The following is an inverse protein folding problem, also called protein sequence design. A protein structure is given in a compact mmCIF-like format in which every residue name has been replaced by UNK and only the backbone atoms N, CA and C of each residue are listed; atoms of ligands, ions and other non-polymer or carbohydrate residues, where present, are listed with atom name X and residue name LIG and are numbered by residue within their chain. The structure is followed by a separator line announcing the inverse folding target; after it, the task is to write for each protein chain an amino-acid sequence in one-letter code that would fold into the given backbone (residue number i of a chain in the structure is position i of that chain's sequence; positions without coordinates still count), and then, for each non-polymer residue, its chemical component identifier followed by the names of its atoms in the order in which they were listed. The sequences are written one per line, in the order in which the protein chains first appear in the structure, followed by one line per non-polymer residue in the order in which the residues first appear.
data_IF_971538677687
#
_entry.id   IF_971538677687
#
_cell.length_a   1.000
_cell.length_b   1.000
_cell.length_c   1.000
_cell.angle_alpha   90.00
_cell.angle_beta   90.00
_cell.angle_gamma   90.00
#
_symmetry.space_group_name_H-M   'P 1'
#
loop_
_entity.id
_entity.type
_entity.pdbx_description
1 polymer ?
#
# COMPACT_ATOMS: atom_id res chain seq x y z
N UNK A 1 -15.28 12.67 24.58
CA UNK A 1 -14.22 11.58 24.30
C UNK A 1 -13.50 12.10 22.99
N UNK A 2 -13.50 12.74 21.94
CA UNK A 2 -12.48 13.23 20.88
C UNK A 2 -11.42 13.69 20.90
N UNK A 3 -11.90 15.37 22.06
CA UNK A 3 -11.04 15.73 22.67
C UNK A 3 -10.13 15.39 23.57
N UNK A 4 -10.35 14.14 24.54
CA UNK A 4 -9.27 13.15 25.16
C UNK A 4 -8.26 12.65 24.23
N UNK A 5 -8.42 12.37 23.06
CA UNK A 5 -7.70 11.75 22.18
C UNK A 5 -7.33 12.70 21.30
N UNK A 6 -7.55 13.59 21.04
CA UNK A 6 -6.54 14.55 19.95
C UNK A 6 -5.36 14.98 21.22
N UNK A 7 -5.70 15.12 22.42
CA UNK A 7 -4.86 15.85 23.20
C UNK A 7 -3.74 14.63 23.46
N UNK A 8 -4.30 13.43 24.40
CA UNK A 8 -3.15 12.30 24.26
C UNK A 8 -2.57 11.94 22.99
N UNK A 9 -3.07 12.02 21.60
CA UNK A 9 -2.69 11.84 20.43
C UNK A 9 -1.26 12.87 19.83
N UNK A 10 -1.77 13.85 20.20
CA UNK A 10 -0.57 15.48 20.29
C UNK A 10 0.35 14.99 21.33
N UNK A 11 0.18 14.51 22.46
CA UNK A 11 1.46 14.55 23.24
C UNK A 11 2.25 13.26 23.14
N UNK A 12 1.65 12.25 22.64
CA UNK A 12 2.57 11.20 21.73
C UNK A 12 3.42 11.68 20.65
N UNK A 13 2.97 12.54 19.65
CA UNK A 13 3.79 13.41 18.80
C UNK A 13 4.73 13.86 19.18
N UNK A 14 4.40 14.94 19.67
CA UNK A 14 5.66 15.53 20.76
C UNK A 14 6.69 14.88 21.25
N UNK A 15 6.15 14.28 22.16
CA UNK A 15 7.49 12.88 22.67
C UNK A 15 8.06 12.41 21.28
N UNK A 16 7.21 11.87 20.29
CA UNK A 16 8.18 11.75 19.36
C UNK A 16 8.86 12.55 18.89
N UNK A 17 8.40 13.78 18.28
CA UNK A 17 9.75 14.74 17.92
C UNK A 17 10.79 15.25 18.53
N UNK A 18 10.55 14.59 19.88
CA UNK A 18 11.48 15.03 20.93
C UNK A 18 12.63 13.67 21.26
N UNK A 19 12.32 12.36 21.12
CA UNK A 19 12.77 11.71 21.52
C UNK A 19 13.68 11.35 19.81
N UNK A 20 12.54 11.46 18.96
CA UNK A 20 13.27 11.68 17.65
C UNK A 20 14.59 12.71 17.00
N UNK A 21 14.36 14.06 18.12
CA UNK A 21 15.03 15.00 17.82
C UNK A 21 14.53 15.88 16.31
N UNK A 22 13.57 15.68 15.81
CA UNK A 22 13.32 15.63 14.39
C UNK A 22 13.61 15.08 13.12
N UNK A 23 15.01 14.41 13.61
CA UNK A 23 15.69 13.73 12.43
C UNK A 23 15.39 12.66 11.70
N UNK A 24 14.09 12.22 12.08
CA UNK A 24 13.39 11.08 11.54
C UNK A 24 11.66 11.62 11.44
N UNK A 25 11.66 11.62 9.92
CA UNK A 25 10.36 11.75 9.40
C UNK A 25 9.05 11.05 9.61
N UNK A 26 8.09 11.24 10.47
CA UNK A 26 7.34 10.52 10.94
C UNK A 26 6.32 9.44 9.66
N UNK A 27 6.44 8.57 10.00
CA UNK A 27 5.79 7.67 9.10
C UNK A 27 3.89 7.10 9.03
N UNK A 28 3.52 6.75 7.86
CA UNK A 28 2.31 6.27 8.61
C UNK A 28 2.07 5.33 9.16
N UNK A 29 2.75 4.78 9.40
CA UNK A 29 3.13 3.58 10.35
C UNK A 29 3.29 4.06 11.53
N UNK A 30 4.20 4.81 12.32
CA UNK A 30 4.51 5.61 13.41
C UNK A 30 3.19 6.15 14.07
N UNK A 31 2.11 6.66 12.64
CA UNK A 31 0.93 7.11 12.89
C UNK A 31 -0.04 6.61 13.65
N UNK A 32 0.18 4.92 13.38
CA UNK A 32 -1.17 4.19 13.30
C UNK A 32 -0.20 3.60 14.69
N UNK A 33 1.03 3.43 15.01
CA UNK A 33 1.21 3.04 16.79
C UNK A 33 0.77 4.42 17.81
N UNK A 34 1.27 5.22 17.45
CA UNK A 34 0.93 6.38 18.14
C UNK A 34 -1.18 6.70 18.29
N UNK A 35 -1.26 6.61 17.32
CA UNK A 35 -2.80 6.26 17.69
C UNK A 35 -3.55 5.12 18.45
N UNK A 36 -2.98 4.28 17.91
CA UNK A 36 -3.49 3.24 18.81
C UNK A 36 -3.21 3.32 20.59
N UNK A 37 -1.63 4.09 20.70
CA UNK A 37 -1.28 4.27 22.29
C UNK A 37 -2.35 5.05 22.50
N UNK A 38 -2.48 6.21 21.75
CA UNK A 38 -3.50 7.53 22.47
C UNK A 38 -5.16 6.76 22.15
N UNK A 39 -5.68 6.01 21.86
CA UNK A 39 -7.00 5.18 21.57
C UNK A 39 -7.07 4.03 22.59
N UNK A 40 -6.22 3.85 23.20
CA UNK A 40 -6.10 3.06 24.66
C UNK A 40 -6.34 4.11 25.85
N UNK A 41 -5.50 4.79 26.01
CA UNK A 41 -5.60 6.13 27.02
C UNK A 41 -7.06 6.88 27.15
N UNK A 42 -7.69 7.13 25.36
CA UNK A 42 -8.97 7.99 25.78
C UNK A 42 -9.85 7.39 25.83
N UNK A 43 -10.09 6.18 24.95
CA UNK A 43 -11.65 5.24 24.84
C UNK A 43 -11.42 4.23 25.88
N UNK A 44 -11.32 4.50 27.38
CA UNK A 44 -11.94 4.17 28.56
C UNK A 44 -13.41 3.71 28.55
N UNK A 45 -13.52 2.72 29.53
CA UNK A 45 -15.03 3.02 30.09
C UNK A 45 -15.75 4.03 31.08
N UNK A 46 -14.87 4.21 32.11
CA UNK A 46 -15.05 5.83 32.78
C UNK A 46 -14.96 6.78 31.77
N UNK A 47 -14.37 6.92 30.74
CA UNK A 47 -14.13 8.28 29.99
C UNK A 47 -15.36 8.31 28.60
N UNK A 48 -15.96 7.15 28.87
CA UNK A 48 -17.22 6.92 27.90
C UNK A 48 -18.35 6.90 28.40
N UNK A 49 -17.96 6.67 30.06
CA UNK A 49 -19.33 6.80 30.77
C UNK A 49 -19.39 8.50 31.15
N UNK A 50 -18.86 9.28 31.00
CA UNK A 50 -18.85 10.84 31.26
C UNK A 50 -18.77 10.99 30.18
N UNK A 51 -18.62 10.50 28.69
CA UNK A 51 -19.01 11.17 27.71
C UNK A 51 -20.65 11.29 27.39
N UNK A 52 -21.05 10.04 28.13
CA UNK A 52 -23.13 9.71 27.86
C UNK A 52 -23.37 10.74 28.76
N UNK A 53 -22.99 10.61 30.40
CA UNK A 53 -23.15 11.64 31.47
C UNK A 53 -23.49 13.18 30.95
N UNK A 54 -22.40 13.77 30.22
CA UNK A 54 -22.37 14.98 29.64
C UNK A 54 -22.97 15.18 28.49
N UNK A 55 -23.13 14.65 27.55
CA UNK A 55 -23.89 14.89 26.67
C UNK A 55 -25.87 14.56 27.59
N UNK A 56 -25.94 14.25 28.39
CA UNK A 56 -27.59 13.94 29.05
C UNK A 56 -28.14 12.47 28.33
N UNK A 57 -27.51 12.25 27.70
CA UNK A 57 -28.23 11.10 26.81
C UNK A 57 -28.58 9.14 27.33
N UNK A 58 -27.46 9.43 28.45
CA UNK A 58 -27.17 8.57 29.43
C UNK A 58 -26.59 8.88 30.72
N UNK A 59 -27.78 8.84 31.72
CA UNK A 59 -29.09 8.78 32.13
C UNK A 59 -29.70 9.94 31.35
N UNK A 60 -30.73 10.09 30.95
CA UNK A 60 -31.49 10.86 30.07
C UNK A 60 -31.76 12.47 30.67
N UNK A 61 -30.95 13.12 30.67
CA UNK A 61 -31.13 14.44 31.39
C UNK A 61 -30.71 15.77 30.65
N UNK A 62 -31.89 16.41 29.77
CA UNK A 62 -31.45 17.15 28.81
C UNK A 62 -31.11 18.98 28.99
N UNK A 63 -31.35 18.80 30.72
CA UNK A 63 -31.11 20.26 31.13
C UNK A 63 -29.32 19.98 31.30
N UNK A 64 -28.66 18.94 31.22
CA UNK A 64 -26.87 19.21 30.67
C UNK A 64 -26.68 20.27 29.75
N UNK A 65 -27.67 19.85 28.59
CA UNK A 65 -26.86 20.97 27.61
C UNK A 65 -27.73 22.26 27.51
N UNK A 66 -28.86 22.49 28.17
CA UNK A 66 -29.32 23.59 28.33
C UNK A 66 -28.65 24.76 28.97
N UNK A 67 -27.74 24.03 30.20
CA UNK A 67 -27.38 24.79 31.27
C UNK A 67 -25.97 25.27 30.37
N UNK A 68 -25.40 24.85 29.53
CA UNK A 68 -24.45 25.14 28.83
C UNK A 68 -24.67 26.62 28.17
N UNK A 69 -25.76 26.45 27.68
CA UNK A 69 -26.43 28.29 27.14
C UNK A 69 -26.82 29.06 28.46
N UNK A 70 -26.91 28.82 28.88
CA UNK A 70 -27.25 29.82 30.39
C UNK A 70 -25.97 30.61 30.92
N UNK A 71 -25.09 30.00 30.98
CA UNK A 71 -23.36 29.96 31.64
C UNK A 71 -22.73 30.63 30.74
N UNK A 72 -22.88 32.10 30.92
CA UNK A 72 -22.30 33.01 30.89
C UNK A 72 -20.52 33.03 31.58
N UNK A 73 -19.86 32.89 30.60
CA UNK A 73 -18.20 33.07 30.99
C UNK A 73 -17.42 31.27 31.59
N UNK A 74 -16.60 30.65 31.33
CA UNK A 74 -16.11 29.59 32.03
C UNK A 74 -15.03 30.53 32.97
N UNK A 75 -15.36 30.18 34.09
CA UNK A 75 -14.43 30.46 35.27
C UNK A 75 -13.35 28.91 35.11
N UNK A 76 -12.31 29.74 34.31
CA UNK A 76 -11.08 28.63 34.18
C UNK A 76 -10.83 27.87 35.77
N UNK A 77 -11.18 26.72 35.94
CA UNK A 77 -11.18 25.94 36.93
C UNK A 77 -9.71 25.57 36.97
N UNK A 78 -8.84 25.80 38.04
CA UNK A 78 -7.53 25.93 38.05
C UNK A 78 -7.31 24.43 38.02
N UNK A 79 -6.34 23.76 36.89
CA UNK A 79 -6.05 22.33 36.84
C UNK A 79 -4.80 22.41 37.86
N UNK A 80 -5.27 22.08 39.21
CA UNK A 80 -4.49 21.23 40.26
C UNK A 80 -3.12 20.92 39.53
N UNK A 81 -2.17 21.28 39.45
CA UNK A 81 -0.63 21.14 38.90
C UNK A 81 -0.88 19.73 39.90
N UNK A 82 -0.93 18.53 39.82
CA UNK A 82 -0.54 17.37 39.89
C UNK A 82 0.60 17.14 39.88
N UNK A 83 1.94 17.61 40.38
CA UNK A 83 3.01 17.44 40.56
C UNK A 83 3.00 15.88 40.98
N UNK A 84 3.03 15.36 40.10
CA UNK A 84 2.81 13.99 39.91
C UNK A 84 4.84 13.34 39.92
N UNK A 85 5.55 13.36 40.41
CA UNK A 85 6.72 12.73 40.58
C UNK A 85 7.29 12.17 39.70
N UNK A 86 8.01 12.80 38.55
CA UNK A 86 9.19 12.14 37.43
C UNK A 86 10.19 12.59 38.15
N UNK A 87 10.68 12.13 39.33
CA UNK A 87 12.02 12.34 39.94
C UNK A 87 12.66 11.70 38.77
N UNK A 88 13.47 12.49 37.86
CA UNK A 88 14.73 12.31 36.92
C UNK A 88 14.98 14.10 36.62
N UNK A 89 15.01 14.93 37.80
CA UNK A 89 15.92 16.23 37.70
C UNK A 89 17.30 15.60 38.21
N UNK A 90 17.98 15.18 37.62
CA UNK A 90 19.37 14.28 37.80
C UNK A 90 19.87 15.25 38.50
N UNK A 91 20.19 14.73 40.10
CA UNK A 91 21.32 15.10 41.20
C UNK A 91 21.64 16.58 41.57
N UNK A 92 21.42 17.74 41.07
CA UNK A 92 22.29 18.74 41.24
C UNK A 92 21.58 19.36 42.47
N UNK A 93 19.95 19.09 42.66
CA UNK A 93 19.34 19.74 43.48
C UNK A 93 20.18 19.41 44.90
N UNK A 94 19.94 17.78 45.09
CA UNK A 94 20.76 17.04 46.05
C UNK A 94 22.21 17.41 46.32
N UNK A 95 23.16 17.40 45.04
CA UNK A 95 24.56 17.79 45.72
C UNK A 95 24.30 19.53 45.81
N UNK A 96 23.85 20.16 44.89
CA UNK A 96 23.93 21.46 45.87
C UNK A 96 23.19 21.51 47.26
N UNK A 97 22.07 20.70 47.98
CA UNK A 97 22.12 20.65 49.04
C UNK A 97 23.62 20.07 50.22
N UNK A 98 24.16 19.00 49.60
CA UNK A 98 25.42 18.58 49.94
C UNK A 98 26.59 19.84 50.24
N UNK A 99 26.97 20.97 49.16
CA UNK A 99 27.69 21.68 48.54
C UNK A 99 27.33 22.57 49.86
N UNK A 100 26.21 23.35 49.70
CA UNK A 100 25.50 23.87 51.33
C UNK A 100 25.50 23.90 52.36
N UNK A 101 25.85 22.04 52.62
CA UNK A 101 26.25 21.98 54.26
C UNK A 101 27.79 21.92 54.33
N UNK A 102 28.21 21.51 53.27
CA UNK A 102 29.70 21.63 53.27
C UNK A 102 30.50 23.26 53.43
N UNK A 103 29.62 23.82 52.59
CA UNK A 103 30.60 25.33 52.83
C UNK A 103 29.86 26.19 53.62
N UNK A 104 30.46 26.64 54.84
CA UNK A 104 30.25 26.93 55.79
C UNK A 104 29.47 28.61 55.71
N UNK A 105 30.21 29.38 54.74
CA UNK A 105 29.96 30.87 54.03
C UNK A 105 29.10 30.68 53.06
N UNK A 106 27.63 31.15 52.76
CA UNK A 106 26.89 30.66 51.74
C UNK A 106 27.16 31.70 50.76
N UNK A 107 27.43 32.79 51.36
CA UNK A 107 27.70 34.07 51.07
C UNK A 107 29.59 34.00 49.87
N UNK A 108 30.24 33.68 50.17
CA UNK A 108 31.66 32.84 49.65
C UNK A 108 31.59 32.89 48.11
N UNK A 109 31.91 33.92 47.73
CA UNK A 109 32.47 34.51 46.18
C UNK A 109 33.10 32.77 45.40
N UNK A 110 33.69 32.70 46.12
CA UNK A 110 34.63 31.54 45.60
C UNK A 110 33.34 30.21 45.74
N UNK A 111 32.54 30.03 46.63
CA UNK A 111 31.66 28.56 47.14
C UNK A 111 30.42 29.28 45.48
N UNK A 112 30.12 30.18 45.64
CA UNK A 112 29.17 30.61 45.06
C UNK A 112 29.58 30.29 43.03
N UNK A 113 30.63 31.11 43.15
CA UNK A 113 31.53 30.47 41.52
C UNK A 113 31.14 28.82 41.45
N UNK A 114 31.73 28.00 42.26
CA UNK A 114 31.78 26.78 42.28
C UNK A 114 30.25 25.94 42.62
N UNK A 115 29.49 26.25 43.35
CA UNK A 115 28.18 26.08 42.52
C UNK A 115 27.33 26.33 41.54
N UNK A 116 27.85 27.32 40.70
CA UNK A 116 27.31 27.99 39.75
C UNK A 116 28.14 27.03 38.31
N UNK A 117 29.18 26.85 38.38
CA UNK A 117 30.28 25.74 37.69
C UNK A 117 29.39 24.26 37.54
N UNK A 118 28.91 23.96 38.27
CA UNK A 118 29.06 22.44 39.31
C UNK A 118 27.30 22.03 38.23
N UNK A 119 26.09 23.74 38.86
CA UNK A 119 25.14 23.84 37.88
C UNK A 119 25.07 24.14 36.56
N UNK A 120 25.53 24.81 35.51
CA UNK A 120 26.40 24.43 34.66
C UNK A 120 26.46 23.32 33.84
N UNK A 121 27.49 22.63 34.83
CA UNK A 121 28.32 20.78 34.28
C UNK A 121 26.90 20.19 34.21
N UNK A 122 25.98 19.97 35.03
CA UNK A 122 24.94 19.30 35.87
C UNK A 122 24.00 19.34 34.23
N UNK A 123 23.74 20.58 34.22
CA UNK A 123 22.57 20.98 33.04
C UNK A 123 23.35 20.93 31.41
N UNK A 124 24.70 20.77 31.36
CA UNK A 124 25.47 20.33 29.96
C UNK A 124 24.94 18.52 30.15
N UNK A 125 25.45 18.68 31.08
CA UNK A 125 25.66 16.93 31.50
C UNK A 125 24.12 16.34 30.62
N UNK A 126 23.16 17.02 31.08
CA UNK A 126 21.71 16.12 31.08
C UNK A 126 21.36 16.64 30.02
N UNK A 127 21.93 17.96 29.16
CA UNK A 127 21.67 18.07 27.61
C UNK A 127 22.35 16.93 26.97
N UNK A 128 23.52 17.05 26.95
CA UNK A 128 24.64 15.71 26.47
C UNK A 128 23.75 14.38 26.49
N UNK A 129 23.04 13.87 27.81
CA UNK A 129 22.34 12.27 28.09
C UNK A 129 21.06 12.53 27.04
N UNK A 130 20.47 13.66 26.98
CA UNK A 130 19.10 13.70 26.45
C UNK A 130 19.64 14.01 25.01
N UNK A 131 20.29 14.71 24.32
CA UNK A 131 20.88 14.16 23.29
C UNK A 131 21.20 12.81 22.39
N UNK A 132 22.06 12.28 23.28
CA UNK A 132 22.57 11.19 22.99
C UNK A 132 21.44 10.27 23.01
N UNK A 133 20.56 9.81 23.79
CA UNK A 133 19.47 9.42 23.92
C UNK A 133 18.42 9.49 22.69
N UNK A 134 18.60 10.66 22.09
CA UNK A 134 17.58 10.90 20.75
C UNK A 134 18.29 10.70 19.73
N UNK A 135 19.82 10.66 19.66
CA UNK A 135 20.05 10.48 18.47
C UNK A 135 20.37 8.86 18.37
N UNK A 136 20.02 7.82 19.54
CA UNK A 136 20.42 6.53 19.47
C UNK A 136 19.04 6.16 18.97
N UNK A 137 17.69 7.02 19.45
CA UNK A 137 16.36 6.35 18.80
C UNK A 137 15.91 6.27 17.53
N UNK A 138 16.63 7.55 17.03
CA UNK A 138 16.86 8.25 15.80
C UNK A 138 16.93 6.94 14.85
N UNK A 139 18.51 6.58 15.26
CA UNK A 139 19.37 5.74 14.67
C UNK A 139 18.44 4.44 14.41
N UNK A 140 17.74 3.69 15.68
CA UNK A 140 17.10 2.21 15.97
C UNK A 140 16.08 3.03 14.93
N UNK A 141 15.06 3.84 14.92
CA UNK A 141 14.35 4.10 13.71
C UNK A 141 14.42 3.76 12.52
N UNK A 142 15.23 4.80 11.88
CA UNK A 142 15.86 4.66 11.05
C UNK A 142 16.56 3.16 10.28
N UNK A 143 17.11 2.56 11.31
CA UNK A 143 17.59 1.29 10.96
C UNK A 143 16.11 0.24 10.79
N UNK A 144 15.46 0.16 11.61
CA UNK A 144 14.03 -0.22 11.50
C UNK A 144 13.34 0.00 10.20
N UNK A 145 13.73 1.00 9.83
CA UNK A 145 12.80 1.62 8.33
C UNK A 145 13.49 0.55 6.89
N UNK A 146 14.63 0.73 7.18
CA UNK A 146 16.11 0.28 5.76
C UNK A 146 16.13 -1.21 6.30
N UNK A 147 16.17 -1.42 7.45
CA UNK A 147 15.95 -3.20 7.11
C UNK A 147 14.43 -3.65 6.54
N UNK A 148 13.62 -2.85 6.48
CA UNK A 148 12.68 -3.34 5.74
C UNK A 148 12.29 -2.88 4.74
N UNK A 149 12.51 -2.20 3.94
CA UNK A 149 12.75 -1.60 2.38
C UNK A 149 13.85 -2.50 1.82
N UNK A 150 14.54 -3.59 2.17
CA UNK A 150 15.05 -4.43 1.48
C UNK A 150 14.21 -5.45 1.13
N UNK A 151 13.72 -6.28 1.94
CA UNK A 151 12.72 -7.35 1.92
C UNK A 151 11.47 -7.21 0.75
N UNK A 152 10.86 -5.50 0.80
CA UNK A 152 9.90 -5.20 0.18
C UNK A 152 9.90 -4.92 -1.20
N UNK A 153 11.42 -4.78 -1.49
CA UNK A 153 12.05 -4.60 -2.99
C UNK A 153 12.58 -6.05 -3.33
N UNK A 154 13.17 -6.75 -2.84
CA UNK A 154 13.27 -8.54 -3.35
C UNK A 154 11.74 -9.00 -3.43
N UNK A 155 10.56 -9.02 -2.91
CA UNK A 155 9.36 -9.45 -2.74
C UNK A 155 9.06 -8.89 -4.29
N UNK A 156 8.71 -7.57 -4.60
CA UNK A 156 8.46 -7.05 -5.31
C UNK A 156 8.90 -8.02 -7.39
N UNK A 157 10.76 -8.25 -7.17
CA UNK A 157 11.55 -8.49 -7.85
C UNK A 157 11.05 -9.74 -8.18
N UNK A 158 11.27 -10.59 -6.93
CA UNK A 158 10.77 -12.28 -7.18
C UNK A 158 9.18 -12.36 -7.61
N UNK A 159 8.11 -11.20 -7.44
CA UNK A 159 6.53 -11.04 -8.09
C UNK A 159 7.16 -11.43 -9.89
N UNK A 160 7.90 -10.13 -9.79
CA UNK A 160 8.21 -9.65 -11.09
C UNK A 160 9.00 -10.74 -12.18
N UNK A 161 10.10 -11.51 -11.38
CA UNK A 161 10.42 -12.52 -12.56
C UNK A 161 9.14 -14.04 -12.43
N UNK A 162 8.61 -13.55 -11.45
CA UNK A 162 7.42 -15.02 -11.58
C UNK A 162 6.35 -14.75 -12.39
N UNK A 163 6.66 -13.72 -12.99
CA UNK A 163 5.45 -13.11 -13.77
C UNK A 163 6.24 -13.51 -15.00
N UNK A 164 7.45 -12.98 -15.68
CA UNK A 164 8.14 -13.43 -16.72
C UNK A 164 8.13 -14.37 -16.99
N UNK A 165 8.94 -15.30 -15.91
CA UNK A 165 9.06 -16.67 -16.47
C UNK A 165 7.87 -17.42 -16.86
N UNK A 166 6.17 -17.00 -16.16
CA UNK A 166 5.04 -17.28 -16.13
C UNK A 166 4.73 -17.63 -18.21
N UNK A 167 5.37 -15.74 -18.85
CA UNK A 167 4.84 -15.07 -19.57
C UNK A 167 5.71 -15.92 -20.88
N UNK A 168 7.09 -16.26 -20.34
CA UNK A 168 8.25 -16.94 -21.44
C UNK A 168 7.81 -18.46 -21.93
N UNK A 169 7.14 -18.79 -20.46
CA UNK A 169 6.55 -20.34 -20.63
C UNK A 169 5.33 -20.39 -21.73
N UNK A 170 4.42 -19.45 -21.52
CA UNK A 170 3.61 -19.13 -22.77
C UNK A 170 4.03 -19.03 -23.96
N UNK A 171 4.80 -18.16 -24.51
CA UNK A 171 5.34 -18.07 -25.69
C UNK A 171 5.96 -19.32 -26.39
N UNK A 172 6.94 -19.96 -25.08
CA UNK A 172 7.22 -21.27 -25.84
C UNK A 172 6.57 -22.37 -26.25
N UNK A 173 4.92 -22.30 -25.44
CA UNK A 173 4.19 -23.53 -25.91
C UNK A 173 3.12 -22.64 -26.93
N UNK A 174 3.16 -21.49 -26.95
CA UNK A 174 2.76 -20.97 -28.45
C UNK A 174 3.42 -21.45 -29.39
N UNK A 175 4.73 -21.06 -29.50
CA UNK A 175 5.54 -21.40 -30.38
C UNK A 175 5.70 -22.59 -30.87
N UNK A 176 5.75 -23.86 -30.00
CA UNK A 176 5.66 -25.32 -30.36
C UNK A 176 4.22 -25.74 -30.90
N UNK A 177 3.30 -25.29 -30.04
CA UNK A 177 2.34 -25.65 -30.97
C UNK A 177 2.02 -24.79 -32.43
N UNK A 178 2.34 -23.76 -32.84
CA UNK A 178 2.67 -22.84 -34.05
C UNK A 178 3.62 -23.84 -35.33
N UNK A 179 4.60 -24.67 -34.74
CA UNK A 179 5.56 -25.16 -34.91
C UNK A 179 5.05 -26.61 -35.39
N UNK A 180 4.21 -27.33 -34.57
CA UNK A 180 3.86 -28.53 -35.15
C UNK A 180 2.54 -28.11 -35.94
N UNK A 181 1.62 -27.13 -35.79
CA UNK A 181 0.62 -26.89 -36.94
C UNK A 181 1.48 -26.56 -38.30
N UNK A 182 2.74 -25.48 -38.40
CA UNK A 182 3.08 -25.93 -39.61
C UNK A 182 3.77 -26.74 -39.99
N UNK A 183 4.23 -27.82 -39.56
CA UNK A 183 4.63 -28.99 -39.80
C UNK A 183 3.75 -30.13 -40.13
N UNK A 184 2.46 -30.49 -39.62
CA UNK A 184 1.53 -30.40 -40.15
C UNK A 184 0.81 -30.35 -41.33
N UNK A 185 0.95 -28.91 -41.61
CA UNK A 185 0.36 -28.30 -42.75
C UNK A 185 1.29 -28.48 -43.96
N UNK A 186 2.23 -28.35 -43.51
CA UNK A 186 3.80 -29.16 -44.69
C UNK A 186 3.24 -30.40 -45.34
N UNK A 187 3.50 -31.36 -44.07
CA UNK A 187 3.06 -32.64 -44.50
C UNK A 187 1.71 -33.61 -45.54
N UNK A 188 0.56 -32.38 -45.13
CA UNK A 188 -0.50 -32.34 -45.88
C UNK A 188 -0.58 -31.58 -47.35
N UNK A 189 0.35 -30.72 -47.26
CA UNK A 189 0.61 -29.77 -48.73
C UNK A 189 1.77 -30.68 -49.23
N UNK A 190 2.71 -31.64 -48.66
CA UNK A 190 3.44 -32.72 -49.78
C UNK A 190 2.63 -33.43 -49.80
N UNK A 191 1.51 -34.32 -49.32
CA UNK A 191 0.65 -35.08 -49.41
C UNK A 191 -0.36 -34.98 -50.91
N UNK A 192 -1.17 -33.79 -50.72
CA UNK A 192 -1.89 -33.12 -51.32
C UNK A 192 -1.18 -32.84 -52.94
N UNK A 193 0.02 -32.52 -52.68
CA UNK A 193 1.03 -31.75 -54.31
C UNK A 193 1.28 -33.66 -54.96
N UNK A 194 1.60 -34.83 -53.99
CA UNK A 194 2.44 -35.86 -54.42
C UNK A 194 0.82 -36.69 -55.14
N UNK A 195 -0.38 -36.08 -54.67
CA UNK A 195 -1.73 -37.11 -55.26
C UNK A 195 -1.70 -36.05 -56.72
N UNK A 196 -2.10 -35.44 -56.78
CA UNK A 196 -1.88 -34.01 -57.80
C UNK A 196 -0.72 -34.93 -58.94
N UNK A 197 0.42 -34.86 -58.78
CA UNK A 197 1.37 -35.63 -59.46
C UNK A 197 0.68 -36.58 -60.32
N UNK A 198 0.70 -37.72 -59.15
CA UNK A 198 -0.39 -39.17 -59.75
C UNK A 198 -1.35 -38.62 -60.63
N UNK A 199 -2.40 -38.09 -60.11
CA UNK A 199 -3.10 -37.99 -60.91
C UNK A 199 -2.87 -37.04 -62.13
N UNK A 200 -1.92 -36.41 -62.15
CA UNK A 200 -1.90 -36.17 -63.87
C UNK A 200 -0.97 -36.94 -64.50
N UNK A 201 -0.11 -37.97 -63.83
CA UNK A 201 0.49 -39.07 -64.42
C UNK A 201 -0.59 -40.22 -65.08
N UNK A 202 -1.42 -40.18 -64.35
CA UNK A 202 -2.57 -41.27 -64.35
C UNK A 202 -3.51 -40.65 -65.89
N UNK A 203 -3.58 -38.99 -65.77
CA UNK A 203 -4.39 -38.58 -66.89
C UNK A 203 -3.67 -38.60 -67.99
N UNK A 204 -2.01 -38.70 -67.89
CA UNK A 204 -1.42 -38.24 -69.29
C UNK A 204 -0.99 -39.92 -69.89
N UNK A 205 -1.28 -41.12 -69.29
CA UNK A 205 -1.29 -42.23 -69.50
C UNK A 205 -3.04 -42.43 -69.95
N UNK A 206 -3.68 -41.97 -69.66
CA UNK A 206 -5.55 -41.84 -70.40
C UNK A 206 -5.00 -41.61 -71.81
N UNK A 207 -4.81 -40.38 -71.88
CA UNK A 207 -4.52 -39.54 -72.84
C UNK A 207 -4.10 -40.00 -74.04
N UNK A 208 -2.88 -40.90 -74.11
CA UNK A 208 -2.68 -41.44 -74.60
C UNK A 208 -3.29 -42.89 -75.49
N UNK A 209 -4.44 -43.29 -74.77
CA UNK A 209 -5.71 -43.90 -75.84
C UNK A 209 -6.48 -43.35 -76.37
N UNK A 210 -6.47 -41.96 -76.44
CA UNK A 210 -7.34 -41.07 -77.40
C UNK A 210 -7.04 -40.16 -77.41
N UNK A 211 -5.78 -39.87 -78.75
CA UNK A 211 -5.81 -38.60 -79.99
C UNK A 211 -7.16 -38.08 -80.10
N UNK A 212 -7.61 -37.03 -79.34
CA UNK A 212 -8.22 -35.57 -80.66
C UNK A 212 -7.66 -35.36 -81.46
N UNK A 213 -8.10 -35.27 -82.36
CA UNK A 213 -7.91 -34.35 -83.75
C UNK A 213 -8.69 -33.03 -83.80
N UNK A 214 -8.14 -31.97 -83.50
CA UNK A 214 -7.98 -30.43 -83.58
C UNK A 214 -8.80 -29.97 -84.81
N UNK A 215 -9.94 -29.27 -83.70
CA UNK A 215 -10.59 -28.64 -84.87
C UNK A 215 -10.97 -26.96 -83.61
N UNK A 216 -10.74 -26.44 -84.40
CA UNK A 216 -10.54 -24.86 -84.32
C UNK A 216 -12.13 -24.11 -84.43
N UNK A 217 -12.33 -23.47 -83.36
CA UNK A 217 -13.09 -21.93 -83.52
C UNK A 217 -13.72 -21.20 -82.32
N UNK A 218 -13.31 -20.02 -82.54
CA UNK A 218 -13.84 -18.96 -81.56
C UNK A 218 -15.12 -19.14 -80.66
N UNK A 219 -15.37 -18.55 -80.16
CA UNK A 219 -16.73 -17.31 -79.68
C UNK A 219 -16.53 -16.59 -78.33
N UNK A 220 -16.46 -15.40 -78.37
CA UNK A 220 -16.49 -14.69 -77.43
C UNK A 220 -18.05 -13.87 -76.94
N UNK A 221 -18.88 -14.19 -76.13
CA UNK A 221 -19.71 -13.53 -75.31
C UNK A 221 -19.81 -13.19 -73.99
N UNK A 222 -20.39 -11.86 -73.45
CA UNK A 222 -20.56 -11.62 -72.33
C UNK A 222 -22.14 -11.28 -72.03
N UNK A 223 -21.94 -10.93 -70.76
CA UNK A 223 -23.26 -10.37 -70.26
C UNK A 223 -24.13 -11.01 -69.38
N UNK A 224 -25.07 -11.13 -68.57
CA UNK A 224 -24.81 -10.18 -67.25
C UNK A 224 -26.18 -11.02 -65.98
N UNK A 225 -26.00 -10.27 -64.93
CA UNK A 225 -27.00 -10.19 -64.06
C UNK A 225 -28.19 -10.87 -63.35
N UNK A 226 -28.32 -11.47 -62.35
CA UNK A 226 -29.04 -11.84 -61.28
C UNK A 226 -28.98 -11.75 -59.79
N UNK A 227 -28.85 -10.47 -59.43
CA UNK A 227 -29.25 -10.03 -57.80
C UNK A 227 -30.70 -10.88 -57.02
N UNK A 228 -30.81 -10.97 -56.24
CA UNK A 228 -31.49 -11.50 -55.04
C UNK A 228 -31.14 -11.10 -53.46
N UNK A 229 -31.46 -9.98 -53.43
CA UNK A 229 -31.75 -9.59 -51.78
C UNK A 229 -32.87 -10.64 -50.82
N UNK A 230 -32.47 -10.86 -49.99
CA UNK A 230 -32.82 -12.21 -48.57
C UNK A 230 -32.54 -12.06 -47.59
N UNK A 231 -32.57 -11.16 -46.72
CA UNK A 231 -32.11 -11.17 -45.17
C UNK A 231 -32.10 -12.54 -44.32
N UNK A 232 -31.35 -12.47 -43.85
CA UNK A 232 -31.27 -12.92 -41.91
C UNK A 232 -29.83 -12.99 -40.92
N UNK A 233 -30.05 -11.63 -40.48
CA UNK A 233 -29.12 -11.34 -39.74
C UNK A 233 -29.07 -12.20 -38.37
N UNK A 234 -28.00 -13.37 -38.83
CA UNK A 234 -27.65 -14.03 -37.63
C UNK A 234 -26.91 -13.34 -36.58
N UNK A 235 -27.41 -13.39 -35.22
CA UNK A 235 -26.95 -12.12 -34.17
C UNK A 235 -25.94 -13.43 -33.84
N UNK A 236 -24.63 -12.61 -33.65
CA UNK A 236 -22.84 -12.64 -33.50
C UNK A 236 -23.27 -13.21 -31.95
N UNK A 237 -22.77 -13.95 -31.44
CA UNK A 237 -22.90 -15.05 -30.31
C UNK A 237 -21.65 -13.55 -28.88
N UNK A 238 -22.56 -13.73 -28.69
CA UNK A 238 -21.87 -12.39 -27.09
C UNK A 238 -20.68 -13.18 -26.52
N UNK A 239 -19.45 -12.24 -27.24
CA UNK A 239 -18.00 -12.89 -26.81
C UNK A 239 -17.83 -12.25 -25.34
N UNK A 240 -16.82 -12.65 -24.46
CA UNK A 240 -16.03 -11.76 -23.42
C UNK A 240 -15.24 -11.03 -24.21
N UNK A 241 -15.22 -9.87 -23.27
CA UNK A 241 -13.17 -9.59 -23.38
C UNK A 241 -12.24 -10.45 -23.84
N UNK A 242 -12.52 -11.52 -23.19
CA UNK A 242 -11.35 -12.70 -23.79
C UNK A 242 -11.32 -13.17 -24.37
N UNK A 243 -12.68 -13.24 -25.98
CA UNK A 243 -12.52 -14.31 -26.67
C UNK A 243 -13.61 -15.18 -26.28
N UNK A 244 -14.19 -15.52 -25.26
CA UNK A 244 -14.79 -16.93 -24.79
C UNK A 244 -16.31 -17.13 -25.14
N UNK A 245 -16.86 -17.74 -25.60
CA UNK A 245 -18.10 -17.67 -25.85
C UNK A 245 -18.87 -18.28 -24.84
N UNK A 246 -19.79 -17.40 -24.68
CA UNK A 246 -21.00 -17.09 -23.74
C UNK A 246 -21.69 -17.91 -23.90
N UNK A 247 -22.71 -19.52 -23.11
CA UNK A 247 -23.57 -20.13 -23.29
C UNK A 247 -24.67 -19.40 -22.66
N UNK A 248 -25.47 -19.09 -22.70
CA UNK A 248 -26.38 -18.26 -22.16
C UNK A 248 -27.69 -19.97 -21.34
N UNK A 249 -28.11 -20.09 -20.40
CA UNK A 249 -28.66 -21.14 -19.46
C UNK A 249 -30.03 -20.74 -20.05
N UNK A 250 -30.70 -22.24 -20.35
CA UNK A 250 -32.14 -21.94 -20.84
C UNK A 250 -33.52 -21.11 -20.44
N UNK A 251 -32.98 -20.82 -19.31
CA UNK A 251 -34.06 -20.03 -18.70
C UNK A 251 -34.04 -18.62 -19.04
N UNK A 252 -33.09 -18.10 -19.69
CA UNK A 252 -32.83 -17.17 -19.82
C UNK A 252 -33.01 -16.36 -21.49
N UNK A 253 -33.42 -17.72 -22.53
CA UNK A 253 -33.27 -17.82 -23.91
C UNK A 253 -34.83 -17.45 -24.32
#
# INVERSE_FOLDING_TARGET
MFKPLSSAYSGQVAGFMERCQGLTSMSKRDFYLMFIAAWEASFKEETILKAFEATGVLPLNPEVILKKFHTSQPTQGSSSNSDSSALSASNWKITEGLLQQVVKNRDDPQAQKLSKAFHSISVQKMLLEQETQGLKEALIHERRRRKRGKPRQAKAQATQARREARAEVRIVREKEKAKKAAEKASRAAACRTQQQLQNALKATQKGNKMRPKAATKATQKKLEFGEASGAAAGQEPSQSRHGRAIKLPAKYR
#
